data_IF_725663928907
#
_entry.id   IF_725663928907
#
_cell.length_a   1.000
_cell.length_b   1.000
_cell.length_c   1.000
_cell.angle_alpha   90.00
_cell.angle_beta   90.00
_cell.angle_gamma   90.00
#
_symmetry.space_group_name_H-M   'P 1'
#
loop_
_entity.id
_entity.type
_entity.pdbx_description
1 polymer ?
#
# COMPACT_ATOMS: atom_id res chain seq x y z
N UNK A 1 19.04 13.79 41.82
CA UNK A 1 19.05 14.01 40.37
C UNK A 1 19.18 12.95 39.43
N UNK A 2 17.93 12.61 39.28
CA UNK A 2 17.65 11.22 38.01
C UNK A 2 17.55 11.81 36.61
N UNK A 3 18.49 11.76 35.59
CA UNK A 3 18.39 11.97 34.58
C UNK A 3 18.28 10.11 34.04
N UNK A 4 17.00 10.53 33.68
CA UNK A 4 16.76 9.25 32.89
C UNK A 4 17.09 9.07 31.31
N UNK A 5 17.67 8.08 31.09
CA UNK A 5 17.84 7.68 29.88
C UNK A 5 17.13 6.81 29.68
N UNK A 6 16.39 6.99 28.02
CA UNK A 6 15.95 5.77 26.86
C UNK A 6 14.87 6.22 26.98
N UNK A 7 14.38 6.46 25.66
CA UNK A 7 14.01 5.37 24.64
C UNK A 7 13.73 5.97 23.50
N UNK A 8 14.38 5.35 22.46
CA UNK A 8 13.91 6.17 20.99
C UNK A 8 12.12 5.91 20.57
N UNK A 9 11.73 6.91 19.72
CA UNK A 9 10.48 6.60 18.99
C UNK A 9 10.81 6.18 18.09
N UNK A 10 11.61 5.08 17.72
CA UNK A 10 12.10 4.27 16.74
C UNK A 10 10.06 4.00 15.84
N UNK A 11 10.21 5.00 15.16
CA UNK A 11 8.97 5.23 14.07
C UNK A 11 9.33 3.95 12.75
N UNK A 12 9.36 2.45 13.51
CA UNK A 12 9.52 1.37 12.61
C UNK A 12 8.09 1.28 11.91
N UNK A 13 8.01 1.92 11.06
CA UNK A 13 7.30 1.14 9.63
C UNK A 13 7.61 -0.10 9.72
N UNK A 14 6.57 -0.90 10.29
CA UNK A 14 6.07 -1.98 10.42
C UNK A 14 5.24 -2.10 9.32
N UNK A 15 5.12 -2.36 7.90
CA UNK A 15 4.38 -2.78 6.86
C UNK A 15 3.58 -3.38 8.03
N UNK A 16 2.09 -2.62 8.02
CA UNK A 16 0.88 -3.03 8.73
C UNK A 16 0.20 -4.09 7.63
N UNK A 17 0.05 -5.27 7.70
CA UNK A 17 -0.20 -6.36 7.59
C UNK A 17 -1.50 -6.20 7.50
N UNK A 18 -2.20 -4.80 6.88
CA UNK A 18 -3.32 -4.86 6.54
C UNK A 18 -3.76 -5.68 5.38
N UNK A 19 -3.70 -6.97 5.91
CA UNK A 19 -4.48 -7.90 4.80
C UNK A 19 -5.79 -7.16 4.98
N UNK A 20 -6.48 -6.35 3.89
CA UNK A 20 -7.97 -5.98 3.82
C UNK A 20 -7.86 -7.36 2.63
N UNK A 21 -8.90 -7.72 3.20
CA UNK A 21 -9.55 -9.25 2.55
C UNK A 21 -10.00 -8.65 1.32
N UNK A 22 -9.86 -8.54 0.35
CA UNK A 22 -10.02 -7.96 -0.99
C UNK A 22 -11.65 -8.85 -0.80
N UNK A 23 -12.54 -8.29 -1.86
CA UNK A 23 -13.46 -9.53 -1.95
C UNK A 23 -13.43 -10.42 -2.80
N UNK A 24 -14.13 -11.56 -2.37
CA UNK A 24 -13.48 -12.52 -3.88
C UNK A 24 -14.03 -12.15 -5.74
N UNK A 25 -15.22 -11.47 -5.72
CA UNK A 25 -15.55 -10.80 -6.72
C UNK A 25 -14.24 -9.84 -7.46
N UNK A 26 -13.85 -8.95 -6.19
CA UNK A 26 -12.51 -7.97 -6.88
C UNK A 26 -10.93 -8.97 -7.18
N UNK A 27 -11.13 -10.08 -6.38
CA UNK A 27 -9.72 -11.04 -6.78
C UNK A 27 -10.10 -11.78 -7.93
N UNK A 28 -11.14 -12.14 -8.25
CA UNK A 28 -11.62 -12.65 -9.40
C UNK A 28 -11.54 -11.71 -10.81
N UNK A 29 -11.72 -10.59 -10.35
CA UNK A 29 -11.49 -9.43 -11.58
C UNK A 29 -10.39 -9.00 -11.91
N UNK A 30 -9.11 -8.87 -11.00
CA UNK A 30 -7.97 -9.12 -11.06
C UNK A 30 -7.18 -10.27 -11.85
N UNK A 31 -7.71 -11.48 -11.00
CA UNK A 31 -7.30 -12.56 -12.57
C UNK A 31 -7.71 -12.31 -13.66
N UNK A 32 -8.95 -12.43 -14.15
CA UNK A 32 -9.70 -12.02 -15.42
C UNK A 32 -8.63 -10.94 -16.05
N UNK A 33 -8.50 -9.80 -15.76
CA UNK A 33 -7.54 -8.84 -16.39
C UNK A 33 -6.11 -9.23 -16.38
N UNK A 34 -5.75 -9.66 -15.41
CA UNK A 34 -4.36 -9.97 -15.72
C UNK A 34 -4.26 -11.18 -16.82
N UNK A 35 -5.03 -12.26 -16.31
CA UNK A 35 -4.86 -13.24 -17.52
C UNK A 35 -5.31 -12.92 -19.18
N UNK A 36 -6.12 -11.51 -19.19
CA UNK A 36 -6.42 -11.01 -20.69
C UNK A 36 -5.50 -10.09 -20.49
N UNK A 37 -4.37 -9.54 -20.13
CA UNK A 37 -2.91 -8.74 -20.47
C UNK A 37 -1.99 -9.58 -20.83
N UNK A 38 -1.82 -10.62 -20.12
CA UNK A 38 -0.22 -11.17 -19.81
C UNK A 38 -1.09 -12.65 -20.85
N UNK A 39 -1.39 -13.12 -21.24
CA UNK A 39 -1.83 -14.77 -21.07
C UNK A 39 -1.87 -15.59 -20.65
N UNK A 40 -1.80 -15.37 -19.10
CA UNK A 40 -0.83 -15.97 -17.95
C UNK A 40 -2.05 -16.09 -17.27
N UNK A 41 -2.29 -17.43 -16.43
CA UNK A 41 -3.38 -17.62 -15.13
C UNK A 41 -2.26 -17.45 -13.32
N UNK A 42 -3.19 -16.51 -12.74
CA UNK A 42 -2.74 -16.35 -11.55
C UNK A 42 -3.41 -16.99 -10.02
N UNK A 43 -3.24 -17.70 -9.32
CA UNK A 43 -3.64 -17.82 -8.07
C UNK A 43 -4.04 -17.17 -7.11
N UNK A 44 -5.56 -17.16 -6.50
CA UNK A 44 -5.85 -15.98 -5.92
C UNK A 44 -5.17 -15.32 -4.88
N UNK A 45 -4.18 -16.19 -4.30
CA UNK A 45 -2.88 -15.49 -3.67
C UNK A 45 -2.46 -14.31 -4.02
N UNK A 46 -1.92 -15.13 -5.30
CA UNK A 46 -1.03 -14.18 -6.19
C UNK A 46 -1.66 -12.84 -6.58
N UNK A 47 -3.20 -12.43 -6.88
CA UNK A 47 -4.09 -11.73 -7.62
C UNK A 47 -4.27 -11.05 -6.11
N UNK A 48 -4.65 -11.49 -4.56
CA UNK A 48 -4.46 -10.67 -3.74
C UNK A 48 -3.29 -9.74 -3.36
N UNK A 49 -1.77 -10.42 -3.74
CA UNK A 49 -1.12 -9.98 -3.81
C UNK A 49 -0.52 -8.87 -4.20
N UNK A 50 -0.89 -9.04 -5.30
CA UNK A 50 -0.88 -8.13 -6.34
C UNK A 50 -1.60 -6.80 -5.67
N UNK A 51 -3.06 -7.11 -5.93
CA UNK A 51 -4.11 -5.82 -5.34
C UNK A 51 -3.28 -5.06 -4.11
N UNK A 52 -2.90 -6.13 -2.97
CA UNK A 52 -2.32 -5.36 -2.08
C UNK A 52 -0.64 -4.46 -2.05
N UNK A 53 -0.41 -4.29 -2.89
CA UNK A 53 1.08 -3.82 -3.73
C UNK A 53 0.70 -2.82 -4.04
N UNK A 54 -0.22 -2.83 -5.07
CA UNK A 54 -1.20 -1.43 -5.88
C UNK A 54 -1.48 -0.91 -5.05
N UNK A 55 -2.35 -1.11 -3.75
CA UNK A 55 -2.73 -0.70 -3.07
C UNK A 55 -2.01 0.32 -1.94
N UNK A 56 -0.39 0.01 -1.47
CA UNK A 56 0.11 0.01 -0.71
C UNK A 56 1.20 1.37 -1.84
N UNK A 57 1.25 1.14 -2.51
CA UNK A 57 1.81 2.10 -4.29
C UNK A 57 0.97 3.57 -4.26
N UNK A 58 -0.16 3.22 -4.04
CA UNK A 58 -1.63 4.54 -4.20
C UNK A 58 -1.39 5.07 -2.90
N UNK A 59 -1.27 4.50 -1.96
CA UNK A 59 -1.06 5.65 -0.66
C UNK A 59 0.03 6.19 -0.62
N UNK A 60 1.39 5.38 -1.36
CA UNK A 60 2.75 6.13 -1.31
C UNK A 60 2.72 7.43 -2.06
N UNK A 61 1.57 7.14 -3.13
CA UNK A 61 1.74 7.85 -4.51
C UNK A 61 0.61 9.68 -3.26
N UNK A 62 -0.03 8.66 -2.90
CA UNK A 62 -1.29 10.35 -1.98
C UNK A 62 -0.64 10.48 -0.69
N UNK A 63 0.28 10.15 -0.61
CA UNK A 63 1.12 10.78 0.84
C UNK A 63 2.28 11.46 0.19
N UNK A 64 2.89 11.41 -0.84
CA UNK A 64 3.43 12.25 -1.29
C UNK A 64 2.96 13.38 -1.84
N UNK A 65 2.13 13.57 -2.73
CA UNK A 65 1.72 14.59 -3.13
C UNK A 65 0.90 15.47 -1.91
N UNK A 66 0.61 14.89 -0.50
CA UNK A 66 -0.08 15.38 0.74
C UNK A 66 1.29 16.21 1.13
N UNK A 67 2.31 15.31 1.23
CA UNK A 67 3.57 16.05 1.86
C UNK A 67 4.15 17.61 0.93
N UNK A 68 4.25 17.39 0.09
CA UNK A 68 4.39 18.58 -1.35
C UNK A 68 3.64 20.06 -0.67
N UNK A 69 4.10 20.41 -0.21
CA UNK A 69 3.64 21.96 1.04
C UNK A 69 3.62 23.09 -0.58
N UNK A 70 3.76 22.76 -1.75
CA UNK A 70 3.86 23.60 -2.95
C UNK A 70 2.98 24.04 -4.16
N UNK A 71 1.45 23.95 -3.60
CA UNK A 71 0.69 24.18 -4.66
C UNK A 71 -0.51 25.45 -3.89
N UNK A 72 0.60 26.17 -3.19
CA UNK A 72 -0.37 27.46 -2.21
C UNK A 72 0.55 28.66 -2.15
N UNK A 73 1.43 28.85 -3.48
CA UNK A 73 2.42 29.92 -3.09
C UNK A 73 2.33 30.72 -4.68
N UNK A 74 0.83 30.67 -5.54
CA UNK A 74 1.21 31.75 -6.56
C UNK A 74 -0.45 32.19 -6.59
N UNK A 75 -0.73 33.29 -6.30
CA UNK A 75 -0.97 34.59 -6.85
C UNK A 75 -2.21 34.87 -5.89
#
# INVERSE_FOLDING_TARGET
>A
MDHETGHGSGNRHEPRKRGGHFSVDLTKQAQTVFRARTGHEITEDEARGMLDSLTEFFHLLIEWDRRSPDRGDKE
#
